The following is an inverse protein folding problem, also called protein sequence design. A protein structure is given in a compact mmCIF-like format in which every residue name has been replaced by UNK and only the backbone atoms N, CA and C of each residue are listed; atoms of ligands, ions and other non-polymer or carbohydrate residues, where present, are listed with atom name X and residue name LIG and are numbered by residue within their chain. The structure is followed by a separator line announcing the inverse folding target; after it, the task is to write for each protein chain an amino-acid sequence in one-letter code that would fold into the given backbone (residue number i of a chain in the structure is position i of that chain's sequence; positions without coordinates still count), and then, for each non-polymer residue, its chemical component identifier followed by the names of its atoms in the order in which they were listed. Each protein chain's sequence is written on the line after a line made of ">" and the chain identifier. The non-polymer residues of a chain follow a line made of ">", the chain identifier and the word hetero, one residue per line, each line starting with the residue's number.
data_IF_373706756806
#
_entry.id   IF_373706756806
#
_cell.length_a   1.000
_cell.length_b   1.000
_cell.length_c   1.000
_cell.angle_alpha   90.00
_cell.angle_beta   90.00
_cell.angle_gamma   90.00
#
_symmetry.space_group_name_H-M   'P 1'
#
loop_
_entity.id
_entity.type
_entity.pdbx_description
1 polymer ?
#
# COMPACT_ATOMS: atom_id res chain seq x y z
N UNK A 1 52.37 4.39 1.60
CA UNK A 1 51.15 3.76 0.28
C UNK A 1 50.43 2.94 1.07
N UNK A 2 50.21 2.28 2.31
CA UNK A 2 49.43 1.73 2.87
C UNK A 2 48.19 2.14 3.58
N UNK A 3 47.96 3.64 3.96
CA UNK A 3 46.79 3.90 4.70
C UNK A 3 46.22 4.69 4.15
N UNK A 4 46.46 4.10 2.71
CA UNK A 4 45.11 5.30 1.70
C UNK A 4 44.36 3.84 1.43
N UNK A 5 44.96 3.01 1.20
CA UNK A 5 43.62 1.20 0.45
C UNK A 5 42.50 1.07 2.10
N UNK A 6 43.43 1.40 3.28
CA UNK A 6 41.88 1.33 4.60
C UNK A 6 40.97 2.35 4.58
N UNK A 7 41.44 3.66 3.97
CA UNK A 7 40.23 4.62 3.94
C UNK A 7 39.20 4.19 3.02
N UNK A 8 39.73 3.80 2.68
CA UNK A 8 38.72 3.81 0.52
C UNK A 8 37.65 2.41 1.48
N UNK A 9 38.45 1.32 1.65
CA UNK A 9 37.78 0.15 2.40
C UNK A 9 36.02 0.38 3.35
N UNK A 10 36.79 1.18 3.77
CA UNK A 10 35.93 1.67 5.23
C UNK A 10 34.35 2.92 4.95
N UNK A 11 34.90 3.53 3.58
CA UNK A 11 33.84 4.65 3.13
C UNK A 11 32.55 3.23 2.37
N UNK A 12 33.27 2.29 1.82
CA UNK A 12 32.44 0.99 1.20
C UNK A 12 31.07 0.62 2.06
N UNK A 13 31.72 0.02 3.35
CA UNK A 13 31.21 -0.41 4.25
C UNK A 13 29.80 0.83 4.52
N UNK A 14 30.11 2.04 4.74
CA UNK A 14 28.99 2.98 5.37
C UNK A 14 27.83 2.99 4.10
N UNK A 15 28.17 3.19 3.00
CA UNK A 15 27.40 2.93 1.97
C UNK A 15 26.67 2.03 1.92
N UNK A 16 26.44 0.53 2.33
CA UNK A 16 25.56 -0.69 2.01
C UNK A 16 24.50 -0.48 3.08
N UNK A 17 24.63 0.63 4.07
CA UNK A 17 23.20 0.51 5.44
C UNK A 17 22.06 1.69 4.44
N UNK A 18 21.74 1.78 3.18
CA UNK A 18 20.23 2.31 2.79
C UNK A 18 19.69 1.57 2.90
N UNK A 19 18.61 2.03 3.85
CA UNK A 19 16.89 1.65 4.20
C UNK A 19 16.70 0.68 2.76
N UNK A 20 16.39 -0.49 2.65
CA UNK A 20 15.86 -0.96 1.70
C UNK A 20 14.21 -0.46 1.82
N UNK A 21 13.90 -0.06 0.75
CA UNK A 21 12.75 0.20 0.08
C UNK A 21 11.78 -0.45 -0.81
N UNK A 22 10.89 -1.08 0.34
CA UNK A 22 10.70 -2.41 -0.69
C UNK A 22 8.82 -1.76 -0.69
N UNK A 23 8.38 -1.76 -2.07
CA UNK A 23 6.81 -1.95 -2.31
C UNK A 23 6.39 -2.92 -1.94
N UNK A 24 5.05 -2.82 -1.48
CA UNK A 24 4.14 -3.90 -0.79
C UNK A 24 2.46 -3.54 -1.49
N UNK A 25 2.97 -4.24 -3.18
CA UNK A 25 1.45 -4.46 -4.04
C UNK A 25 0.88 -5.02 -3.61
N UNK A 26 1.09 -6.49 -2.63
CA UNK A 26 -0.01 -7.27 -1.88
C UNK A 26 -1.39 -6.61 -1.01
N UNK A 27 -0.83 -5.71 -0.32
CA UNK A 27 -1.10 -5.16 0.31
C UNK A 27 -2.76 -4.01 -0.20
N UNK A 28 -2.36 -4.15 -1.18
CA UNK A 28 -3.50 -3.30 -2.50
C UNK A 28 -4.46 -4.73 -2.79
N UNK A 29 -3.83 -5.47 -3.41
CA UNK A 29 -4.81 -6.82 -3.79
C UNK A 29 -5.61 -6.91 -2.43
N UNK A 30 -5.36 -7.30 -1.18
CA UNK A 30 -6.02 -7.89 -0.19
C UNK A 30 -6.75 -6.49 -0.01
N UNK A 31 -6.86 -5.31 0.44
CA UNK A 31 -7.88 -4.11 0.50
C UNK A 31 -8.67 -4.17 -0.70
N UNK A 32 -8.58 -4.55 -2.61
CA UNK A 32 -9.38 -4.18 -3.16
C UNK A 32 -10.37 -5.44 -3.45
N UNK A 33 -9.87 -6.92 -2.68
CA UNK A 33 -10.91 -7.76 -2.58
C UNK A 33 -11.62 -7.72 -1.13
N UNK A 34 -10.97 -6.49 -0.10
CA UNK A 34 -12.40 -6.28 0.82
C UNK A 34 -13.15 -5.34 0.10
N UNK A 35 -12.90 -3.96 -0.35
CA UNK A 35 -13.46 -3.24 -0.78
C UNK A 35 -15.19 -4.08 -2.17
N UNK A 36 -14.45 -5.34 -2.60
CA UNK A 36 -15.23 -5.70 -3.73
C UNK A 36 -16.26 -6.53 -2.80
N UNK A 37 -16.34 -6.89 -1.65
CA UNK A 37 -17.02 -7.51 -1.12
C UNK A 37 -18.23 -6.72 -0.40
N UNK A 38 -17.55 -5.48 0.46
CA UNK A 38 -18.48 -4.18 0.90
C UNK A 38 -19.40 -3.94 -0.75
N UNK A 39 -18.92 -3.89 -1.67
CA UNK A 39 -19.47 -3.50 -2.87
C UNK A 39 -20.81 -4.47 -3.43
N UNK A 40 -20.69 -5.93 -3.31
CA UNK A 40 -21.53 -7.08 -3.16
C UNK A 40 -22.95 -6.69 -2.31
N UNK A 41 -22.44 -6.09 -0.84
CA UNK A 41 -23.25 -6.63 0.14
C UNK A 41 -23.71 -4.76 0.08
N UNK A 42 -23.76 -3.75 -0.39
CA UNK A 42 -24.51 -3.00 -0.98
C UNK A 42 -25.38 -3.19 -2.08
N UNK A 43 -24.82 -3.44 -3.26
CA UNK A 43 -25.53 -4.05 -4.43
C UNK A 43 -26.80 -4.63 -3.87
N UNK A 44 -26.62 -5.54 -2.95
CA UNK A 44 -28.18 -6.57 -2.59
C UNK A 44 -28.67 -6.21 -1.43
N UNK A 45 -28.18 -5.10 -0.76
CA UNK A 45 -29.13 -4.27 0.24
C UNK A 45 -29.67 -3.31 -1.02
N UNK A 46 -29.42 -2.76 -2.10
CA UNK A 46 -30.31 -1.97 -2.78
C UNK A 46 -31.33 -2.94 -3.72
N UNK A 47 -30.43 -4.07 -4.40
CA UNK A 47 -31.51 -5.00 -5.08
C UNK A 47 -32.67 -5.48 -4.37
N UNK A 48 -32.40 -5.43 -2.87
CA UNK A 48 -33.85 -6.07 -1.89
C UNK A 48 -34.54 -5.09 -1.29
N UNK A 49 -34.54 -3.38 -1.91
CA UNK A 49 -34.70 -2.08 -1.66
C UNK A 49 -34.48 -1.77 0.03
N UNK A 50 -33.42 -2.18 0.41
CA UNK A 50 -33.15 -1.84 1.74
C UNK A 50 -32.45 -0.19 2.17
N UNK A 51 -31.70 -0.06 0.63
CA UNK A 51 -31.17 1.07 0.81
C UNK A 51 -31.73 2.03 -0.55
N UNK A 52 -31.40 3.28 -0.58
CA UNK A 52 -32.23 4.26 -1.75
C UNK A 52 -30.97 3.63 -2.81
N UNK A 53 -30.99 4.22 -4.30
CA UNK A 53 -30.02 4.35 -5.28
C UNK A 53 -29.25 5.77 -4.91
N UNK A 54 -29.26 6.42 -3.99
CA UNK A 54 -28.79 7.61 -3.89
C UNK A 54 -27.94 7.32 -2.79
N UNK A 55 -28.05 6.47 -1.78
CA UNK A 55 -27.38 5.47 -1.07
C UNK A 55 -25.94 5.20 -1.27
N UNK A 56 -26.66 4.37 -2.35
CA UNK A 56 -25.87 2.87 -2.71
C UNK A 56 -24.98 3.96 -4.04
N UNK A 57 -25.36 4.69 -4.43
CA UNK A 57 -24.41 5.49 -5.29
C UNK A 57 -22.97 6.30 -4.75
N UNK A 58 -23.70 6.73 -3.49
CA UNK A 58 -22.43 7.49 -2.84
C UNK A 58 -21.27 6.52 -1.99
N UNK A 59 -22.21 5.31 -1.29
CA UNK A 59 -21.01 4.11 -0.77
C UNK A 59 -20.23 3.80 -2.23
N UNK A 60 -20.86 3.09 -3.17
CA UNK A 60 -20.11 3.12 -4.23
C UNK A 60 -18.55 3.62 -4.50
N UNK A 61 -18.82 5.54 -4.75
CA UNK A 61 -17.76 6.48 -5.03
C UNK A 61 -17.14 6.17 -4.14
N UNK A 62 -17.44 6.16 -2.51
CA UNK A 62 -16.42 6.07 -1.06
C UNK A 62 -15.65 5.10 -1.38
N UNK A 63 -16.44 4.31 -1.46
CA UNK A 63 -15.46 3.27 -1.71
C UNK A 63 -14.16 2.73 -3.05
N UNK A 64 -14.65 2.83 -4.08
CA UNK A 64 -13.71 3.29 -5.28
C UNK A 64 -12.18 4.00 -4.23
N UNK A 65 -12.75 5.18 -4.25
CA UNK A 65 -11.69 6.28 -3.87
C UNK A 65 -10.93 5.51 -2.57
N UNK A 66 -11.39 4.86 -1.65
CA UNK A 66 -10.47 4.01 -0.87
C UNK A 66 -9.43 3.46 -1.75
N UNK A 67 -10.41 2.52 -2.38
CA UNK A 67 -9.47 1.05 -3.17
C UNK A 67 -8.15 1.92 -3.59
N UNK A 68 -8.48 3.14 -4.39
CA UNK A 68 -7.67 4.37 -4.79
C UNK A 68 -6.60 4.34 -4.16
N UNK A 69 -6.84 4.95 -2.93
CA UNK A 69 -6.11 5.59 -1.94
C UNK A 69 -4.96 4.60 -1.68
N UNK A 70 -5.52 3.21 -1.43
CA UNK A 70 -5.08 2.15 -0.13
C UNK A 70 -3.71 1.08 -1.40
N UNK A 71 -4.31 1.58 -2.64
CA UNK A 71 -3.20 1.07 -3.37
C UNK A 71 -2.26 2.00 -3.88
N UNK A 72 -2.40 3.38 -3.61
CA UNK A 72 -1.72 4.38 -3.96
C UNK A 72 -0.39 4.77 -2.86
N UNK A 73 -1.24 4.48 -1.71
CA UNK A 73 0.12 4.08 -0.45
C UNK A 73 0.61 2.89 -0.28
N UNK A 74 0.34 1.54 -1.24
CA UNK A 74 1.24 0.50 -1.05
C UNK A 74 2.63 0.65 -2.10
N UNK A 75 2.32 1.73 -3.34
CA UNK A 75 3.64 2.17 -3.78
C UNK A 75 4.13 2.97 -3.13
N UNK A 76 3.96 3.70 -1.80
CA UNK A 76 4.70 4.67 -0.89
C UNK A 76 5.59 3.72 -0.44
N UNK A 77 6.99 3.77 -1.02
CA UNK A 77 8.04 3.05 0.16
C UNK A 77 8.40 3.36 1.37
N UNK A 78 8.14 2.27 2.00
CA UNK A 78 8.24 2.28 3.83
C UNK A 78 9.59 1.74 3.97
N UNK A 79 10.45 2.81 4.73
CA UNK A 79 11.53 2.29 5.35
C UNK A 79 11.12 1.46 6.32
N UNK A 80 11.95 0.16 5.59
CA UNK A 80 12.42 -1.18 6.47
C UNK A 80 13.37 -1.41 7.10
N UNK A 81 13.38 -0.46 8.62
CA UNK A 81 14.39 -0.87 9.24
C UNK A 81 14.82 -2.57 9.78
N UNK A 82 16.12 -2.73 8.92
CA UNK A 82 16.67 -4.06 8.95
C UNK A 82 17.09 -4.95 10.29
N UNK A 83 16.88 -4.17 11.52
CA UNK A 83 18.05 -4.44 12.55
C UNK A 83 16.81 -5.26 13.37
N UNK A 84 16.29 -6.75 13.07
CA UNK A 84 16.07 -7.35 13.44
C UNK A 84 16.74 -9.24 13.36
#
# INVERSE_FOLDING_TARGET
>A
MVKMKIAVSFTLLLIACAPERERNPKACIEMAAVIENFNLRHRNAFEEGRITQEEYSSRINENDNLKISFCLLSLVPVERNTNF
#
